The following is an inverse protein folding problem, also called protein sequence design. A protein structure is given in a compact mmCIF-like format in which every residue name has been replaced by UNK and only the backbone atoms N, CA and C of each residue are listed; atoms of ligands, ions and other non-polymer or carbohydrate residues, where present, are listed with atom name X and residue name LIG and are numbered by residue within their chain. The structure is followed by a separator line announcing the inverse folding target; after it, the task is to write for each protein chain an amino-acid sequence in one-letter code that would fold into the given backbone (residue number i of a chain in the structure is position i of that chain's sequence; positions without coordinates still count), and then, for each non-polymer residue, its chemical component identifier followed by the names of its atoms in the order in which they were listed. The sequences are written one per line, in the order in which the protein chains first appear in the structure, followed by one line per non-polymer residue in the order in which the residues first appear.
data_IF_903807990331
#
_entry.id   IF_903807990331
#
_cell.length_a   1.000
_cell.length_b   1.000
_cell.length_c   1.000
_cell.angle_alpha   90.00
_cell.angle_beta   90.00
_cell.angle_gamma   90.00
#
_symmetry.space_group_name_H-M   'P 1'
#
loop_
_entity.id
_entity.type
_entity.pdbx_description
1 polymer ?
#
# COMPACT_ATOMS: atom_id res chain seq x y z
N UNK A 1 16.81 -10.47 -13.13
CA UNK A 1 15.77 -9.49 -12.41
C UNK A 1 14.50 -9.32 -12.70
N UNK A 2 13.61 -9.94 -12.22
CA UNK A 2 12.12 -10.15 -12.49
C UNK A 2 11.18 -9.84 -11.64
N UNK A 3 12.15 -8.81 -10.61
CA UNK A 3 10.46 -7.72 -9.83
C UNK A 3 11.53 -6.48 -9.90
N UNK A 4 10.64 -4.92 -10.41
CA UNK A 4 11.11 -3.72 -10.54
C UNK A 4 11.42 -2.95 -9.09
N UNK A 5 10.61 -3.43 -8.44
CA UNK A 5 10.92 -2.76 -6.76
C UNK A 5 10.68 -4.14 -5.73
N UNK A 6 10.79 -2.81 -4.53
CA UNK A 6 11.01 -3.63 -3.11
C UNK A 6 9.59 -2.73 -2.24
N UNK A 7 8.84 -3.36 -1.52
CA UNK A 7 8.26 -2.60 -0.81
C UNK A 7 9.06 -2.79 0.70
N UNK A 8 8.97 -1.37 1.53
CA UNK A 8 9.60 -1.21 2.92
C UNK A 8 8.76 -0.58 3.76
N UNK A 9 9.23 -1.15 5.14
CA UNK A 9 8.47 -0.45 6.01
C UNK A 9 9.06 0.37 6.92
N UNK A 10 9.56 1.40 6.50
CA UNK A 10 10.28 2.43 6.82
C UNK A 10 11.46 2.99 6.67
N UNK A 11 12.50 3.92 6.65
CA UNK A 11 13.44 4.70 6.39
C UNK A 11 14.75 3.44 5.76
N UNK A 12 14.96 2.92 7.19
CA UNK A 12 15.80 1.94 6.76
C UNK A 12 15.32 0.89 5.59
N UNK A 13 14.32 0.22 5.46
CA UNK A 13 14.21 -0.86 4.34
C UNK A 13 14.31 -0.04 3.15
N UNK A 14 13.93 1.06 3.21
CA UNK A 14 13.79 2.13 1.89
C UNK A 14 15.45 2.57 1.63
N UNK A 15 16.28 2.36 2.59
CA UNK A 15 17.88 2.61 1.96
C UNK A 15 18.39 1.77 1.71
N UNK A 16 17.52 0.46 2.08
CA UNK A 16 18.27 -0.88 1.68
C UNK A 16 17.82 -1.50 0.31
N UNK A 17 16.25 -1.22 0.08
CA UNK A 17 16.12 -0.84 -1.25
C UNK A 17 16.69 -0.09 -2.18
N UNK A 18 17.17 1.31 -2.01
CA UNK A 18 17.68 1.98 -2.97
C UNK A 18 19.10 1.38 -3.10
N UNK A 19 19.95 1.37 -2.09
CA UNK A 19 21.51 1.08 -2.00
C UNK A 19 21.30 -0.34 -3.10
N UNK A 20 20.84 -1.58 -2.35
CA UNK A 20 21.40 -2.78 -2.65
C UNK A 20 20.70 -3.46 -4.31
N UNK A 21 18.93 -2.94 -3.72
CA UNK A 21 18.23 -3.41 -5.26
C UNK A 21 18.22 -2.63 -6.20
N UNK A 22 18.49 -1.16 -5.94
CA UNK A 22 18.59 -0.34 -7.06
C UNK A 22 16.97 -0.24 -8.22
N UNK A 23 16.03 -0.77 -7.83
CA UNK A 23 14.96 -0.46 -8.29
C UNK A 23 13.87 -0.02 -7.82
N UNK A 24 12.38 0.25 -7.76
CA UNK A 24 11.76 1.12 -7.37
C UNK A 24 11.48 0.99 -6.19
N UNK A 25 11.42 2.07 -5.14
CA UNK A 25 10.87 1.38 -3.56
C UNK A 25 9.58 2.63 -2.76
N UNK A 26 9.03 1.37 -2.41
CA UNK A 26 7.17 1.56 -2.12
C UNK A 26 7.65 1.89 -0.51
N UNK A 27 7.38 2.26 0.13
CA UNK A 27 7.46 2.52 1.56
C UNK A 27 6.24 2.98 2.16
N UNK A 28 5.78 2.10 3.05
CA UNK A 28 4.81 2.38 3.73
C UNK A 28 4.99 1.97 5.34
N UNK A 29 4.68 3.28 6.25
CA UNK A 29 4.62 3.40 7.92
C UNK A 29 3.41 3.61 8.61
N UNK A 30 2.98 3.24 9.44
CA UNK A 30 2.27 3.81 10.47
C UNK A 30 1.89 5.28 10.71
N UNK A 31 3.09 5.53 10.82
CA UNK A 31 3.16 6.97 11.63
C UNK A 31 4.73 7.47 11.20
N UNK A 32 4.44 8.44 10.33
CA UNK A 32 6.04 9.13 9.89
C UNK A 32 6.30 10.28 11.52
N UNK A 33 7.24 10.06 11.80
CA UNK A 33 8.26 11.59 11.93
C UNK A 33 8.88 12.18 11.19
N UNK A 34 8.75 13.84 11.17
CA UNK A 34 9.24 14.39 9.97
C UNK A 34 10.61 14.54 9.44
N UNK A 35 11.46 14.11 10.51
CA UNK A 35 12.84 13.41 9.87
C UNK A 35 13.05 12.44 9.42
N UNK A 36 11.95 11.03 9.28
CA UNK A 36 11.88 10.07 9.17
C UNK A 36 11.28 9.73 7.14
N UNK A 37 10.00 11.08 7.52
CA UNK A 37 9.75 11.43 6.20
C UNK A 37 10.78 11.98 5.02
N UNK A 38 11.08 12.83 5.53
CA UNK A 38 12.19 13.25 4.61
C UNK A 38 13.05 12.50 3.96
N UNK A 39 13.95 11.58 4.85
CA UNK A 39 14.60 10.27 4.37
C UNK A 39 14.04 9.58 3.58
N UNK A 40 12.69 9.14 3.96
CA UNK A 40 11.56 8.52 3.19
C UNK A 40 11.08 8.99 2.02
N UNK A 41 11.34 10.15 1.31
CA UNK A 41 11.09 11.16 0.36
C UNK A 41 12.21 10.99 -0.77
N UNK A 42 13.56 10.67 0.17
CA UNK A 42 15.03 11.00 -0.58
C UNK A 42 14.87 9.35 -1.16
N UNK A 43 14.20 8.53 -0.65
CA UNK A 43 14.82 7.15 -0.73
C UNK A 43 13.74 6.13 -1.42
N UNK A 44 12.58 6.88 -1.84
CA UNK A 44 11.34 6.01 -1.98
C UNK A 44 10.59 7.05 -3.41
N UNK A 45 9.77 6.26 -4.31
CA UNK A 45 9.46 6.44 -5.36
C UNK A 45 7.94 6.60 -5.23
N UNK A 46 7.31 5.39 -4.12
CA UNK A 46 5.98 5.94 -3.51
C UNK A 46 6.10 5.84 -2.03
N UNK A 47 5.08 6.53 -1.44
CA UNK A 47 5.21 6.50 -0.06
C UNK A 47 3.47 6.32 0.43
N UNK A 48 3.21 5.71 1.14
CA UNK A 48 1.93 5.21 1.49
C UNK A 48 1.48 5.52 2.81
N UNK A 49 0.55 6.63 3.37
CA UNK A 49 0.03 7.00 4.49
C UNK A 49 -1.12 5.98 5.31
N UNK A 50 -0.79 5.83 6.49
CA UNK A 50 -1.58 5.11 7.27
C UNK A 50 -3.18 6.20 7.38
N UNK A 51 -3.44 7.38 7.07
CA UNK A 51 -4.81 8.04 7.43
C UNK A 51 -4.63 9.65 6.26
N UNK A 52 -6.00 10.16 6.41
CA UNK A 52 -5.85 11.24 5.51
C UNK A 52 -5.35 12.45 6.50
N UNK A 53 -5.64 12.51 7.62
CA UNK A 53 -4.84 13.61 8.71
C UNK A 53 -3.10 13.22 8.55
N UNK A 54 -2.63 11.85 8.09
CA UNK A 54 -0.92 12.41 7.80
C UNK A 54 -1.01 12.51 6.23
N UNK A 55 -1.21 12.28 5.61
CA UNK A 55 -1.32 13.11 4.37
C UNK A 55 -1.61 14.50 4.33
N UNK A 56 -2.62 15.07 5.02
CA UNK A 56 -2.68 16.64 5.01
C UNK A 56 -1.66 17.37 5.92
N UNK A 57 -1.23 16.39 6.80
CA UNK A 57 0.06 17.05 7.12
C UNK A 57 1.58 16.58 7.14
N UNK A 58 1.25 16.22 6.14
CA UNK A 58 2.81 15.90 5.39
C UNK A 58 2.93 16.17 4.01
N UNK A 59 1.88 16.93 3.37
CA UNK A 59 1.93 17.26 1.75
C UNK A 59 2.76 18.65 1.90
N UNK A 60 2.33 19.93 2.97
CA UNK A 60 3.38 20.71 2.89
C UNK A 60 4.94 20.40 3.05
N UNK A 61 5.11 20.14 3.64
CA UNK A 61 6.43 18.88 3.86
C UNK A 61 6.66 18.65 2.00
N UNK A 62 6.23 17.60 1.73
CA UNK A 62 6.36 17.19 0.40
C UNK A 62 6.94 18.41 -0.96
N UNK A 63 5.57 19.57 -0.56
CA UNK A 63 5.76 20.50 -1.27
C UNK A 63 7.14 21.42 -1.58
N UNK A 64 7.59 21.36 -0.55
CA UNK A 64 8.38 22.04 0.17
C UNK A 64 9.70 21.11 -0.30
N UNK A 65 10.04 19.88 -0.02
CA UNK A 65 11.00 19.23 -0.23
C UNK A 65 11.02 18.84 -2.21
N UNK A 66 10.16 18.91 -3.06
CA UNK A 66 9.98 19.22 -4.50
C UNK A 66 10.26 20.29 -5.07
N UNK A 67 10.09 21.25 -4.57
CA UNK A 67 10.55 22.86 -4.67
C UNK A 67 11.75 22.92 -4.81
N UNK A 68 12.69 22.05 -3.75
CA UNK A 68 13.75 22.42 -3.15
C UNK A 68 14.66 21.25 -4.26
N UNK A 69 13.82 20.43 -4.53
CA UNK A 69 15.23 19.30 -4.85
C UNK A 69 14.46 18.50 -6.41
N UNK A 70 13.45 19.10 -6.61
CA UNK A 70 12.89 18.47 -8.00
C UNK A 70 12.23 17.16 -7.85
N UNK A 71 12.51 16.59 -6.76
CA UNK A 71 12.18 15.08 -6.87
C UNK A 71 10.42 14.99 -6.78
N UNK A 72 9.98 14.06 -7.71
CA UNK A 72 8.60 13.71 -7.40
C UNK A 72 8.80 12.24 -7.13
N UNK A 73 7.62 12.09 -6.34
CA UNK A 73 7.00 11.00 -5.06
C UNK A 73 5.42 10.71 -5.30
N UNK A 74 5.31 9.73 -5.51
CA UNK A 74 3.89 9.41 -5.64
C UNK A 74 3.48 8.89 -4.18
N UNK A 75 2.26 9.33 -4.27
CA UNK A 75 1.51 9.47 -3.15
C UNK A 75 0.20 8.19 -2.66
N UNK A 76 -0.02 7.24 -1.98
CA UNK A 76 -1.14 6.59 -1.40
C UNK A 76 -1.35 6.51 -0.43
N UNK A 77 -2.70 5.53 -0.19
CA UNK A 77 -3.38 5.30 1.53
C UNK A 77 -3.56 4.11 1.59
N UNK A 78 -3.64 3.56 3.00
CA UNK A 78 -3.48 2.16 3.05
C UNK A 78 -4.81 2.40 3.46
N UNK A 79 -5.64 1.78 2.66
CA UNK A 79 -7.25 1.19 2.70
C UNK A 79 -7.03 -0.03 3.92
N UNK A 80 -8.75 -0.27 4.76
CA UNK A 80 -8.52 -1.27 5.34
C UNK A 80 -9.64 -2.05 5.41
N UNK A 81 -10.01 -3.05 4.57
CA UNK A 81 -11.31 -3.70 3.92
C UNK A 81 -12.12 -4.62 4.88
N UNK A 82 -11.51 -3.99 6.39
CA UNK A 82 -12.35 -4.86 6.98
C UNK A 82 -12.72 -6.23 7.10
N UNK A 83 -12.12 -6.78 6.58
CA UNK A 83 -12.03 -8.25 5.94
C UNK A 83 -10.35 -8.77 6.41
N UNK A 84 -10.10 -10.27 6.97
CA UNK A 84 -9.26 -10.62 7.24
C UNK A 84 -9.18 -12.10 7.08
N UNK A 85 -8.18 -13.22 6.62
CA UNK A 85 -8.67 -14.57 7.15
C UNK A 85 -7.37 -14.80 8.29
N UNK A 86 -6.61 -14.02 8.62
CA UNK A 86 -5.67 -14.45 10.03
C UNK A 86 -6.00 -14.72 10.53
N UNK A 87 -5.42 -16.29 10.96
CA UNK A 87 -6.13 -17.15 11.76
C UNK A 87 -6.07 -16.83 13.70
N UNK A 88 -4.02 -16.06 13.72
CA UNK A 88 -4.02 -15.29 14.85
C UNK A 88 -4.61 -13.71 15.18
N UNK A 89 -5.56 -13.71 15.85
CA UNK A 89 -6.05 -12.21 15.98
C UNK A 89 -5.22 -10.75 16.37
N UNK A 90 -3.87 -11.30 16.90
CA UNK A 90 -2.54 -10.36 17.38
C UNK A 90 -2.26 -9.80 15.83
N UNK A 91 -2.19 -10.97 15.12
CA UNK A 91 -2.05 -10.03 13.54
C UNK A 91 -2.72 -9.82 12.22
N UNK A 92 -4.14 -9.86 12.70
CA UNK A 92 -5.26 -9.92 11.96
C UNK A 92 -5.04 -7.98 11.93
N UNK A 93 -4.66 -7.20 10.71
CA UNK A 93 -4.86 -6.10 10.64
C UNK A 93 -6.37 -5.38 10.69
N UNK A 94 -6.87 -6.41 9.79
CA UNK A 94 -8.71 -5.77 10.11
C UNK A 94 -8.98 -5.73 11.21
N UNK A 95 -9.04 -6.26 12.09
CA UNK A 95 -9.37 -6.58 13.68
C UNK A 95 -9.85 -5.22 14.09
N UNK A 96 -11.06 -5.84 15.38
CA UNK A 96 -12.11 -4.42 15.92
C UNK A 96 -11.19 -3.51 16.67
N UNK A 97 -10.99 -2.13 16.55
CA UNK A 97 -9.92 -1.19 16.85
C UNK A 97 -8.33 -1.46 16.27
N UNK A 98 -8.31 -2.28 15.34
CA UNK A 98 -7.04 -2.01 14.59
C UNK A 98 -6.73 -0.32 14.04
N UNK A 99 -5.37 0.29 14.22
CA UNK A 99 -4.99 1.31 13.73
C UNK A 99 -4.60 1.04 12.32
N UNK A 100 -4.74 0.47 11.56
CA UNK A 100 -3.78 -0.29 10.31
C UNK A 100 -4.79 -0.07 9.33
N UNK A 101 -4.77 0.99 8.25
CA UNK A 101 -5.63 1.49 7.15
C UNK A 101 -6.86 2.47 7.51
N UNK A 102 -7.43 2.78 6.86
CA UNK A 102 -8.30 3.65 6.59
C UNK A 102 -9.63 3.09 6.53
N UNK A 103 -10.93 2.55 7.06
CA UNK A 103 -12.14 2.02 7.57
C UNK A 103 -12.53 2.60 6.15
N UNK A 104 -13.25 1.77 5.20
CA UNK A 104 -14.20 2.70 4.52
C UNK A 104 -15.02 3.96 5.10
N UNK A 105 -15.77 3.95 5.84
CA UNK A 105 -16.73 5.04 6.27
C UNK A 105 -15.34 6.38 6.13
N UNK A 106 -14.40 6.35 6.75
CA UNK A 106 -13.71 7.66 6.63
C UNK A 106 -12.98 7.93 5.27
N UNK A 107 -13.74 7.65 4.03
CA UNK A 107 -13.40 7.46 2.83
C UNK A 107 -14.41 8.54 2.37
N UNK A 108 -15.70 8.63 3.25
CA UNK A 108 -16.88 9.42 2.59
C UNK A 108 -16.58 10.37 2.92
N UNK A 109 -16.87 11.45 1.78
CA UNK A 109 -16.88 13.09 1.74
C UNK A 109 -15.15 13.71 1.62
N UNK A 110 -14.27 12.44 1.17
CA UNK A 110 -12.69 13.00 1.47
C UNK A 110 -12.61 12.80 0.23
N UNK A 111 -11.48 13.42 -0.27
CA UNK A 111 -10.62 13.75 -1.68
C UNK A 111 -9.45 13.15 -2.05
N UNK A 112 -9.04 12.46 -3.12
CA UNK A 112 -8.17 11.55 -3.29
C UNK A 112 -7.15 12.70 -3.74
N UNK A 113 -7.00 14.29 -3.91
CA UNK A 113 -6.20 14.99 -4.39
C UNK A 113 -4.57 15.01 -3.81
N UNK A 114 -3.58 15.08 -4.87
CA UNK A 114 -2.32 14.25 -4.79
C UNK A 114 -2.46 13.37 -4.08
N UNK A 115 -3.22 12.24 -4.00
CA UNK A 115 -3.10 10.85 -4.18
C UNK A 115 -3.24 9.80 -5.21
N UNK A 116 -1.83 9.19 -5.87
CA UNK A 116 -2.02 8.46 -6.81
C UNK A 116 -2.11 7.12 -7.02
N UNK A 117 -2.38 6.26 -5.83
CA UNK A 117 -2.65 5.04 -5.11
C UNK A 117 -3.24 5.03 -4.06
N UNK A 118 -3.69 3.32 -4.09
CA UNK A 118 -4.37 2.56 -2.73
C UNK A 118 -3.41 1.71 -2.55
N UNK A 119 -3.03 1.64 -1.04
CA UNK A 119 -2.71 -0.27 -0.78
C UNK A 119 -3.28 -0.62 0.39
N UNK A 120 -3.54 -2.28 0.21
CA UNK A 120 -3.66 -2.76 1.96
C UNK A 120 -3.25 -3.93 1.59
N UNK A 121 -3.15 -4.43 3.19
CA UNK A 121 -2.08 -5.75 3.32
C UNK A 121 -2.89 -6.06 4.68
N UNK A 122 -3.38 -7.22 3.93
CA UNK A 122 -4.69 -8.13 5.34
C UNK A 122 -4.02 -9.58 4.95
N UNK A 123 -3.14 -9.83 4.60
CA UNK A 123 -3.05 -11.30 4.11
C UNK A 123 -1.41 -11.26 5.31
N UNK A 124 -1.37 -13.04 6.11
CA UNK A 124 -0.38 -13.51 6.11
C UNK A 124 -0.16 -14.83 6.05
N UNK A 125 0.87 -15.57 5.31
CA UNK A 125 1.40 -16.59 5.01
C UNK A 125 0.22 -17.20 3.97
N UNK A 126 -0.70 -16.99 3.70
CA UNK A 126 -1.84 -16.89 2.59
C UNK A 126 -1.79 -17.31 1.12
N UNK A 127 -2.69 -17.75 1.02
CA UNK A 127 -2.70 -18.27 -0.78
C UNK A 127 -3.63 -17.61 -1.37
N UNK A 128 -3.80 -17.70 -2.57
CA UNK A 128 -4.19 -16.51 -3.83
C UNK A 128 -5.99 -16.70 -3.75
N UNK A 129 -6.55 -17.59 -3.11
CA UNK A 129 -7.71 -18.12 -3.25
C UNK A 129 -8.04 -17.25 -1.99
N UNK A 130 -7.56 -16.79 -0.94
CA UNK A 130 -7.36 -15.47 0.29
C UNK A 130 -7.58 -14.33 -0.38
N UNK A 131 -6.53 -14.53 -1.33
CA UNK A 131 -6.42 -12.56 -2.48
C UNK A 131 -7.93 -12.59 -3.14
N UNK A 132 -7.98 -13.65 -3.55
CA UNK A 132 -9.40 -13.53 -4.61
C UNK A 132 -10.84 -12.98 -3.67
N UNK A 133 -11.09 -13.29 -2.69
CA UNK A 133 -11.49 -13.15 -1.54
C UNK A 133 -11.83 -11.89 -1.07
N UNK A 134 -10.68 -11.19 -0.70
CA UNK A 134 -9.93 -10.40 -0.23
C UNK A 134 -10.64 -9.20 -1.64
N UNK A 135 -10.26 -9.59 -2.57
CA UNK A 135 -9.82 -8.77 -3.61
C UNK A 135 -11.77 -8.17 -4.04
N UNK A 136 -12.42 -9.22 -3.68
CA UNK A 136 -14.19 -9.11 -3.94
C UNK A 136 -14.66 -8.25 -3.07
N UNK A 137 -14.03 -8.04 -1.33
CA UNK A 137 -14.65 -7.36 -0.34
C UNK A 137 -14.04 -5.68 -0.88
N UNK A 138 -12.87 -6.10 -1.51
CA UNK A 138 -11.78 -4.66 -1.64
C UNK A 138 -12.42 -3.85 -2.52
N UNK A 139 -13.18 -4.54 -3.94
CA UNK A 139 -14.16 -3.90 -5.03
C UNK A 139 -15.25 -3.65 -4.44
N UNK A 140 -15.90 -4.74 -3.74
CA UNK A 140 -17.09 -3.73 -3.30
C UNK A 140 -17.43 -2.56 -2.53
N UNK A 141 -16.31 -2.49 -1.34
CA UNK A 141 -16.30 -0.93 -0.51
C UNK A 141 -15.75 0.29 -1.14
N UNK A 142 -14.94 -0.62 -2.19
CA UNK A 142 -13.70 0.63 -2.42
C UNK A 142 -13.81 0.94 -4.05
N UNK A 143 -14.44 0.47 -5.13
CA UNK A 143 -14.72 0.52 -6.28
C UNK A 143 -15.07 2.22 -6.83
N UNK A 144 -15.10 3.14 -6.00
CA UNK A 144 -15.21 4.52 -6.90
C UNK A 144 -13.88 5.36 -6.41
N UNK A 145 -13.10 4.47 -5.71
CA UNK A 145 -11.78 5.21 -5.44
C UNK A 145 -10.60 4.63 -6.26
N UNK A 146 -11.01 2.88 -6.12
CA UNK A 146 -10.00 2.64 -7.44
C UNK A 146 -10.16 2.88 -8.66
N UNK A 147 -10.83 3.38 -8.73
CA UNK A 147 -11.45 4.27 -10.18
C UNK A 147 -10.32 5.36 -10.48
N UNK A 148 -10.19 6.34 -9.55
CA UNK A 148 -9.50 7.56 -9.35
C UNK A 148 -7.92 7.49 -9.07
N UNK A 149 -7.26 6.53 -8.91
CA UNK A 149 -5.84 6.22 -8.53
C UNK A 149 -5.00 5.29 -9.87
N UNK A 150 -4.26 5.65 -10.24
CA UNK A 150 -2.99 5.10 -10.80
C UNK A 150 -2.68 3.44 -10.89
N UNK A 151 -2.45 3.25 -9.70
CA UNK A 151 -2.01 2.57 -8.88
C UNK A 151 -2.72 1.89 -7.67
N UNK A 152 -2.46 0.33 -7.62
CA UNK A 152 -3.36 -0.28 -6.57
C UNK A 152 -1.88 -1.45 -5.90
N UNK A 153 -1.73 -1.28 -4.82
CA UNK A 153 -0.29 -2.52 -3.91
C UNK A 153 -1.10 -3.31 -3.32
N UNK A 154 -1.26 -4.35 -3.14
CA UNK A 154 -2.12 -5.16 -2.72
C UNK A 154 -1.72 -5.87 -1.64
N UNK A 155 -0.48 -5.30 -0.87
CA UNK A 155 0.52 -5.87 -0.05
C UNK A 155 1.24 -7.27 -0.11
N UNK A 156 1.75 -7.65 0.71
CA UNK A 156 2.57 -8.73 1.18
C UNK A 156 1.52 -9.78 2.19
N UNK A 157 2.17 -11.32 2.50
CA UNK A 157 1.61 -12.14 3.12
C UNK A 157 1.43 -12.97 1.97
N UNK A 158 1.66 -13.41 0.90
CA UNK A 158 1.59 -14.34 0.22
C UNK A 158 2.79 -15.31 0.33
N UNK A 159 2.25 -16.68 0.31
CA UNK A 159 3.48 -17.44 0.82
C UNK A 159 3.54 -18.21 -0.62
N UNK A 160 4.41 -17.27 -1.89
CA UNK A 160 4.52 -17.96 -2.48
C UNK A 160 5.08 -18.60 -3.41
N UNK A 161 6.51 -19.09 -2.67
CA UNK A 161 7.21 -19.80 -3.08
C UNK A 161 6.53 -21.43 -1.98
N UNK A 162 5.92 -21.76 -1.46
CA UNK A 162 5.12 -22.43 -0.46
C UNK A 162 4.64 -23.40 -1.22
N UNK A 163 5.02 -25.32 -1.29
CA UNK A 163 4.87 -25.99 -2.34
C UNK A 163 2.78 -25.94 -2.01
N UNK A 164 2.55 -26.07 -3.66
CA UNK A 164 1.35 -25.96 -3.13
C UNK A 164 0.45 -24.42 -3.48
N UNK A 165 1.19 -23.65 -3.77
CA UNK A 165 0.74 -22.10 -4.06
C UNK A 165 0.50 -22.25 -5.33
N UNK A 166 -0.77 -21.76 -5.75
CA UNK A 166 -1.28 -21.24 -6.98
C UNK A 166 -0.75 -20.52 -7.34
N UNK A 167 -0.36 -20.04 -8.32
CA UNK A 167 0.82 -19.11 -8.90
C UNK A 167 0.22 -18.57 -10.10
N UNK A 168 -0.75 -19.49 -10.57
CA UNK A 168 -1.42 -19.35 -12.01
C UNK A 168 -3.19 -18.12 -11.34
N UNK A 169 -2.91 -19.08 -10.45
CA UNK A 169 -4.82 -18.09 -9.98
C UNK A 169 -4.26 -16.66 -9.87
N UNK A 170 -3.07 -16.74 -8.63
CA UNK A 170 -2.56 -14.78 -8.69
C UNK A 170 -2.35 -14.22 -9.67
N UNK A 171 -2.02 -14.61 -11.10
CA UNK A 171 -1.82 -14.10 -11.89
C UNK A 171 -2.89 -13.56 -12.36
N UNK A 172 -3.84 -14.87 -12.53
CA UNK A 172 -5.45 -14.55 -12.62
C UNK A 172 -5.90 -13.56 -12.54
N UNK A 173 -5.67 -13.36 -11.10
CA UNK A 173 -6.57 -11.77 -10.22
C UNK A 173 -5.87 -10.77 -10.26
N UNK A 174 -4.48 -10.29 -10.21
CA UNK A 174 -3.72 -9.53 -10.71
C UNK A 174 -4.22 -9.14 -12.50
N UNK A 175 -3.82 -9.35 -13.22
CA UNK A 175 -4.53 -9.08 -14.89
C UNK A 175 -5.77 -9.18 -14.58
N UNK A 176 -7.00 -9.87 -14.20
CA UNK A 176 -8.42 -9.41 -14.13
C UNK A 176 -8.47 -8.06 -13.60
N UNK A 177 -7.87 -7.54 -12.67
CA UNK A 177 -7.72 -6.60 -11.48
C UNK A 177 -7.32 -4.94 -12.57
N UNK A 178 -6.18 -5.10 -13.06
CA UNK A 178 -5.64 -4.60 -13.94
C UNK A 178 -6.54 -4.16 -15.18
N UNK A 179 -7.28 -5.21 -15.67
CA UNK A 179 -8.21 -5.23 -17.34
C UNK A 179 -9.88 -4.33 -16.22
N UNK A 180 -10.08 -4.33 -14.79
CA UNK A 180 -11.45 -3.40 -14.49
C UNK A 180 -10.99 -2.26 -14.01
N UNK A 181 -9.83 -1.82 -13.64
CA UNK A 181 -9.40 -0.68 -13.17
C UNK A 181 -7.90 0.03 -13.83
N UNK A 182 -7.36 -0.29 -14.78
CA UNK A 182 -6.00 0.34 -15.27
C UNK A 182 -4.97 0.02 -15.14
#
# INVERSE_FOLDING_TARGET
RHLPGVAASGAYEARLGREEFKGEVHTYCAAFGEADFLETLELSDHVIFNSFEQWERFRPVYERFHRETGKTVEFGLRLNPGYSEVEVALYDPCAPGSRLGIPRAAFDGKSLDGISGLHFHSLCEQGADVLERTLAVVEEKFAPFLRQVRWVNFGGGHHITRAGYDVDELIALVRGFRERYG
#
